data_IF_504280768707
#
_entry.id   IF_504280768707
#
_cell.length_a   1.000
_cell.length_b   1.000
_cell.length_c   1.000
_cell.angle_alpha   90.00
_cell.angle_beta   90.00
_cell.angle_gamma   90.00
#
_symmetry.space_group_name_H-M   'P 1'
#
loop_
_entity.id
_entity.type
_entity.pdbx_description
1 polymer ?
#
# COMPACT_ATOMS: atom_id res chain seq x y z
N UNK A 1 -3.33 -15.38 -3.52
CA UNK A 1 -4.39 -14.64 -4.16
C UNK A 1 -4.27 -12.95 -4.35
N UNK A 2 -3.85 -11.98 -5.28
CA UNK A 2 -3.24 -11.07 -4.92
C UNK A 2 -4.66 -10.16 -4.73
N UNK A 3 -4.48 -9.16 -3.51
CA UNK A 3 -5.99 -8.11 -3.00
C UNK A 3 -6.26 -7.52 -4.50
N UNK A 4 -7.42 -7.20 -4.45
CA UNK A 4 -8.46 -6.79 -5.30
C UNK A 4 -7.84 -5.23 -4.95
N UNK A 5 -7.28 -4.30 -3.75
CA UNK A 5 -6.87 -2.52 -3.99
C UNK A 5 -5.50 -2.91 -4.79
N UNK A 6 -4.53 -4.41 -4.41
CA UNK A 6 -3.35 -3.86 -4.44
C UNK A 6 -3.22 -4.30 -6.37
N UNK A 7 -4.30 -5.14 -6.89
CA UNK A 7 -4.57 -5.36 -8.62
C UNK A 7 -4.35 -3.93 -9.01
N UNK A 8 -5.70 -3.35 -8.85
CA UNK A 8 -5.91 -2.03 -8.89
C UNK A 8 -5.04 -0.53 -8.98
N UNK A 9 -4.05 -0.59 -8.21
CA UNK A 9 -3.04 0.01 -7.77
C UNK A 9 -1.63 -0.25 -8.82
N UNK A 10 -1.81 -1.63 -8.80
CA UNK A 10 -0.57 -2.29 -9.89
C UNK A 10 -1.13 -1.34 -11.58
N UNK A 11 -2.53 -1.82 -11.56
CA UNK A 11 -2.90 -1.39 -12.93
C UNK A 11 -2.85 0.40 -13.43
N UNK A 12 -2.91 1.23 -11.65
CA UNK A 12 -2.74 2.76 -12.53
C UNK A 12 -1.43 2.74 -12.56
N UNK A 13 -0.41 2.22 -12.01
CA UNK A 13 0.55 2.28 -11.66
C UNK A 13 1.06 2.21 -13.23
N UNK A 14 0.89 1.03 -14.03
CA UNK A 14 0.98 0.62 -15.03
C UNK A 14 0.20 2.12 -16.12
N UNK A 15 -0.77 2.44 -15.62
CA UNK A 15 -1.42 3.48 -16.64
C UNK A 15 -0.94 4.90 -16.50
N UNK A 16 -0.33 5.07 -15.29
CA UNK A 16 0.78 6.32 -15.36
C UNK A 16 2.33 6.18 -15.83
N UNK A 17 2.53 4.95 -16.48
CA UNK A 17 3.48 5.15 -17.04
C UNK A 17 3.65 4.40 -18.57
N UNK A 18 2.17 4.38 -18.83
CA UNK A 18 1.60 4.34 -20.50
C UNK A 18 1.55 5.74 -20.86
N UNK A 19 1.02 6.31 -20.13
CA UNK A 19 0.38 8.20 -20.23
C UNK A 19 2.04 8.45 -20.11
N UNK A 20 3.35 8.37 -20.07
CA UNK A 20 4.53 8.95 -19.88
C UNK A 20 4.95 9.99 -18.82
N UNK A 21 3.55 10.03 -17.46
CA UNK A 21 3.32 10.35 -16.24
C UNK A 21 4.97 10.04 -15.43
N UNK A 22 5.98 9.68 -15.94
CA UNK A 22 6.74 8.76 -15.04
C UNK A 22 7.34 9.69 -13.71
N UNK A 23 7.55 10.80 -13.21
CA UNK A 23 7.41 11.09 -12.07
C UNK A 23 6.28 11.05 -10.83
N UNK A 24 5.03 11.03 -11.60
CA UNK A 24 3.95 10.30 -10.44
C UNK A 24 4.25 8.73 -10.43
N UNK A 25 4.11 8.19 -11.47
CA UNK A 25 4.55 6.78 -11.79
C UNK A 25 5.76 6.78 -10.22
N UNK A 26 6.84 7.05 -10.06
CA UNK A 26 7.80 6.90 -9.18
C UNK A 26 7.88 7.24 -7.70
N UNK A 27 6.81 8.17 -7.81
CA UNK A 27 6.37 8.66 -6.37
C UNK A 27 4.87 7.71 -6.12
N UNK A 28 4.26 7.12 -7.23
CA UNK A 28 3.30 6.28 -6.66
C UNK A 28 3.73 5.02 -5.87
N UNK A 29 4.53 4.24 -7.01
CA UNK A 29 5.33 2.77 -6.80
C UNK A 29 5.70 3.21 -5.21
N UNK A 30 6.20 4.21 -5.19
CA UNK A 30 7.40 4.24 -3.63
C UNK A 30 6.31 4.48 -2.50
N UNK A 31 5.42 5.43 -2.55
CA UNK A 31 4.19 5.57 -2.06
C UNK A 31 3.00 4.30 -1.51
N UNK A 32 3.38 3.58 -2.57
CA UNK A 32 2.82 1.70 -2.26
C UNK A 32 3.59 0.72 -1.73
N UNK A 33 4.98 0.95 -1.66
CA UNK A 33 5.89 0.46 -0.87
C UNK A 33 6.42 0.58 0.77
N UNK A 34 5.86 2.13 0.87
CA UNK A 34 6.56 2.23 2.48
C UNK A 34 5.18 2.80 3.05
N UNK A 35 5.24 2.02 4.61
CA UNK A 35 4.11 2.03 5.20
C UNK A 35 4.03 3.45 5.89
N UNK A 36 3.11 4.71 5.61
CA UNK A 36 3.35 5.73 6.14
C UNK A 36 2.94 6.24 7.01
N UNK A 37 2.13 5.05 7.98
CA UNK A 37 1.67 5.09 9.24
C UNK A 37 2.44 4.59 10.24
N UNK A 38 3.63 4.12 9.73
CA UNK A 38 5.26 3.56 10.49
C UNK A 38 6.41 4.26 10.05
N UNK A 39 6.24 5.66 9.49
CA UNK A 39 7.80 6.28 8.91
C UNK A 39 8.38 6.44 10.26
N UNK A 40 8.00 6.55 10.93
CA UNK A 40 9.17 7.07 12.18
C UNK A 40 9.93 5.72 12.81
N UNK A 41 9.36 4.62 12.54
CA UNK A 41 10.41 3.13 13.26
C UNK A 41 10.96 2.51 11.67
N UNK A 42 10.38 2.92 10.60
CA UNK A 42 10.51 2.02 9.37
C UNK A 42 11.96 3.07 8.87
N UNK A 43 11.90 4.06 8.61
CA UNK A 43 13.07 5.15 7.78
C UNK A 43 13.95 4.10 6.49
N UNK A 44 13.48 4.35 5.70
CA UNK A 44 14.21 4.67 4.88
C UNK A 44 15.41 6.07 4.49
N UNK A 45 16.25 5.69 4.44
CA UNK A 45 17.43 7.41 4.51
C UNK A 45 17.02 7.92 3.24
N UNK A 46 16.56 9.53 3.26
CA UNK A 46 16.06 10.56 2.08
C UNK A 46 17.23 10.29 1.20
N UNK A 47 18.20 9.68 0.94
CA UNK A 47 19.03 9.58 -0.29
C UNK A 47 18.93 8.21 -0.60
N UNK A 48 18.42 6.84 0.08
CA UNK A 48 17.87 5.69 -0.36
C UNK A 48 16.22 5.87 -1.55
N UNK A 49 15.68 6.58 -0.54
CA UNK A 49 14.48 7.36 -1.39
C UNK A 49 14.49 8.09 -2.59
N UNK A 50 15.35 8.64 -2.84
CA UNK A 50 15.97 9.73 -3.65
C UNK A 50 16.25 8.59 -4.91
N UNK A 51 17.31 7.70 -4.85
CA UNK A 51 17.96 6.93 -5.66
C UNK A 51 16.64 5.72 -6.55
N UNK A 52 16.24 5.45 -5.21
CA UNK A 52 14.92 4.49 -5.49
C UNK A 52 14.10 5.40 -6.51
N UNK A 53 13.51 6.66 -6.26
CA UNK A 53 12.39 7.37 -6.98
C UNK A 53 13.46 7.66 -8.40
N UNK A 54 14.52 7.98 -8.43
CA UNK A 54 15.30 8.23 -9.43
C UNK A 54 14.99 7.40 -10.54
N UNK A 55 15.27 6.33 -10.39
CA UNK A 55 15.17 4.91 -10.74
C UNK A 55 14.39 4.57 -11.79
N UNK A 56 12.97 4.66 -11.33
CA UNK A 56 11.92 4.34 -11.62
C UNK A 56 10.94 5.49 -12.34
N UNK A 57 11.80 7.06 -11.74
CA UNK A 57 11.21 8.29 -13.08
C UNK A 57 12.24 8.06 -14.33
N UNK A 58 13.42 7.69 -14.44
CA UNK A 58 14.13 7.77 -15.34
C UNK A 58 14.17 6.04 -15.71
N UNK A 59 13.19 5.73 -15.97
CA UNK A 59 13.47 3.93 -16.79
C UNK A 59 13.11 4.17 -18.38
N UNK A 60 13.95 3.45 -18.49
CA UNK A 60 14.34 3.21 -20.37
C UNK A 60 13.28 2.52 -20.66
N UNK A 61 13.34 2.56 -22.02
CA UNK A 61 11.80 2.06 -22.99
C UNK A 61 11.62 0.64 -22.39
N UNK A 62 13.34 -0.34 -22.43
CA UNK A 62 13.49 -1.68 -21.94
C UNK A 62 13.13 -2.02 -20.62
N UNK A 63 12.77 -1.37 -19.95
CA UNK A 63 12.65 -0.92 -18.03
C UNK A 63 11.33 -1.18 -18.29
N UNK A 64 10.63 -0.04 -18.70
CA UNK A 64 8.84 -0.20 -18.84
C UNK A 64 8.42 -1.37 -19.17
N UNK A 65 9.45 -1.98 -20.38
CA UNK A 65 8.49 -3.01 -20.89
C UNK A 65 8.94 -4.17 -20.40
N UNK A 66 9.85 -4.52 -19.51
CA UNK A 66 10.19 -5.54 -18.45
C UNK A 66 9.12 -5.30 -16.97
N UNK A 67 8.77 -4.36 -16.89
CA UNK A 67 7.84 -3.70 -15.26
C UNK A 67 6.64 -3.71 -15.90
N UNK A 68 6.42 -3.74 -17.06
CA UNK A 68 4.77 -4.21 -17.30
C UNK A 68 4.67 -5.68 -17.40
N UNK A 69 5.61 -6.31 -18.16
CA UNK A 69 5.91 -7.75 -18.35
C UNK A 69 5.25 -8.50 -17.11
N UNK A 70 6.12 -8.03 -15.94
CA UNK A 70 6.41 -8.64 -14.74
C UNK A 70 5.23 -7.88 -13.78
N UNK A 71 4.60 -6.54 -13.68
CA UNK A 71 3.18 -6.81 -13.50
C UNK A 71 2.08 -7.34 -13.91
N UNK A 72 1.64 -7.58 -15.29
CA UNK A 72 0.75 -8.61 -16.27
C UNK A 72 0.99 -9.66 -15.28
N UNK A 73 2.58 -10.44 -15.19
CA UNK A 73 2.61 -11.71 -15.00
C UNK A 73 2.06 -12.07 -13.04
N UNK A 74 2.00 -11.05 -12.85
CA UNK A 74 1.41 -10.91 -10.88
C UNK A 74 0.06 -10.44 -10.81
N UNK A 75 -0.57 -9.96 -11.70
CA UNK A 75 -2.24 -9.89 -11.72
C UNK A 75 -2.52 -11.31 -12.52
N UNK A 76 -2.31 -11.81 -13.35
CA UNK A 76 -2.30 -13.21 -13.61
C UNK A 76 -2.03 -14.26 -12.19
N UNK A 77 -1.14 -14.26 -11.42
CA UNK A 77 -1.02 -15.28 -10.67
C UNK A 77 -2.16 -15.71 -9.91
N UNK A 78 -2.79 -17.00 -10.05
CA UNK A 78 -3.70 -17.37 -9.28
C UNK A 78 -3.48 -18.10 -8.18
N UNK A 79 -2.63 -18.93 -8.19
CA UNK A 79 -1.97 -19.97 -6.78
C UNK A 79 -0.46 -19.91 -7.16
N UNK A 80 0.30 -20.26 -5.94
CA UNK A 80 1.50 -19.86 -5.72
C UNK A 80 2.18 -21.25 -5.51
N UNK A 81 2.69 -22.37 -6.24
CA UNK A 81 3.29 -23.58 -5.73
C UNK A 81 3.53 -23.93 -4.09
N UNK A 82 3.16 -24.53 -3.17
CA UNK A 82 3.68 -24.85 -1.98
C UNK A 82 5.27 -25.27 -1.95
N UNK A 83 6.33 -24.82 -2.03
CA UNK A 83 7.62 -25.19 -1.66
C UNK A 83 7.78 -26.81 -1.28
N UNK A 84 8.30 -27.84 -1.40
CA UNK A 84 8.06 -28.98 -0.54
C UNK A 84 9.72 -28.85 -0.69
N UNK A 85 10.58 -28.20 -0.53
CA UNK A 85 12.23 -27.55 0.39
C UNK A 85 12.00 -27.15 1.76
N UNK A 86 12.99 -26.59 2.46
CA UNK A 86 12.96 -26.59 3.58
C UNK A 86 13.03 -24.78 3.37
N UNK A 87 11.82 -24.21 3.62
CA UNK A 87 11.66 -22.46 3.32
C UNK A 87 11.80 -21.48 4.51
N UNK A 88 12.90 -20.40 3.85
CA UNK A 88 12.26 -18.97 4.80
C UNK A 88 11.37 -18.45 4.27
N UNK A 89 10.11 -17.58 4.97
CA UNK A 89 9.24 -17.06 4.55
C UNK A 89 9.69 -15.24 5.59
N UNK A 90 9.95 -14.18 4.83
CA UNK A 90 10.49 -13.27 6.09
C UNK A 90 9.29 -12.47 4.82
N UNK A 91 9.15 -11.36 6.09
CA UNK A 91 8.83 -9.77 5.87
C UNK A 91 9.00 -8.69 6.69
N UNK A 92 8.40 -7.62 6.26
CA UNK A 92 9.13 -6.49 7.10
C UNK A 92 7.66 -6.26 8.07
N UNK A 93 8.09 -6.17 9.42
CA UNK A 93 7.05 -6.00 10.77
C UNK A 93 5.74 -4.93 10.09
N UNK A 94 5.89 -4.18 9.42
CA UNK A 94 5.23 -2.77 8.80
C UNK A 94 4.68 -3.14 7.31
N UNK A 95 4.99 -3.67 6.81
CA UNK A 95 4.96 -4.44 5.51
C UNK A 95 2.92 -3.98 4.99
N UNK A 96 2.89 -2.93 4.42
CA UNK A 96 1.13 -2.56 4.09
C UNK A 96 1.17 -3.05 2.80
N UNK A 97 2.27 -3.47 1.77
CA UNK A 97 1.78 -4.11 0.75
C UNK A 97 1.56 -5.64 0.61
N UNK A 98 2.53 -6.50 1.06
CA UNK A 98 2.11 -8.20 1.76
C UNK A 98 2.06 -7.96 3.32
N UNK A 99 1.02 -7.95 3.70
CA UNK A 99 0.63 -7.89 4.88
C UNK A 99 1.32 -9.24 5.43
N UNK A 100 2.04 -9.00 6.52
CA UNK A 100 2.79 -10.06 7.50
C UNK A 100 1.58 -11.09 7.83
N UNK A 101 0.54 -10.78 7.55
CA UNK A 101 -0.35 -12.15 7.91
C UNK A 101 -0.51 -12.22 6.54
N UNK A 102 -0.78 -12.27 5.56
CA UNK A 102 -0.84 -12.90 4.00
C UNK A 102 0.31 -13.36 3.62
N UNK A 103 1.75 -13.21 3.91
CA UNK A 103 3.15 -14.21 3.94
C UNK A 103 2.96 -14.91 5.41
N UNK A 104 2.24 -15.07 6.27
CA UNK A 104 2.32 -15.99 7.31
C UNK A 104 1.08 -17.41 6.89
N UNK A 105 0.06 -16.49 6.68
CA UNK A 105 -0.63 -17.78 5.77
C UNK A 105 -0.22 -18.17 4.30
N UNK A 106 1.03 -18.20 3.77
CA UNK A 106 1.44 -18.80 2.87
C UNK A 106 2.36 -19.38 3.68
N UNK A 107 3.07 -19.13 4.45
CA UNK A 107 4.45 -19.96 5.25
C UNK A 107 3.43 -21.11 5.85
N UNK A 108 2.37 -20.96 6.39
CA UNK A 108 1.45 -22.23 7.22
C UNK A 108 1.17 -23.50 6.28
N UNK A 109 1.39 -23.37 4.82
CA UNK A 109 1.20 -24.28 4.22
C UNK A 109 2.39 -24.93 3.68
N UNK A 110 3.56 -24.41 4.00
CA UNK A 110 4.55 -24.83 4.09
C UNK A 110 5.07 -26.16 5.15
N UNK A 111 5.69 -27.28 4.44
CA UNK A 111 5.79 -28.43 5.55
C UNK A 111 7.24 -28.27 6.56
N UNK A 112 8.12 -27.63 5.75
CA UNK A 112 9.13 -27.41 6.64
C UNK A 112 9.51 -26.13 6.07
N UNK A 113 9.10 -24.92 7.22
CA UNK A 113 9.23 -23.55 7.48
C UNK A 113 10.19 -22.91 8.51
N UNK A 114 10.59 -22.10 8.10
CA UNK A 114 10.85 -21.03 9.48
C UNK A 114 10.01 -19.76 8.80
N UNK A 115 9.78 -18.80 9.37
CA UNK A 115 8.92 -17.57 9.28
C UNK A 115 9.50 -16.49 10.12
N UNK A 116 9.99 -14.91 9.88
CA UNK A 116 10.80 -14.25 10.34
C UNK A 116 9.43 -12.86 9.92
N UNK A 117 10.06 -12.07 10.78
CA UNK A 117 9.76 -10.47 10.72
C UNK A 117 10.70 -9.96 10.94
N UNK A 118 11.30 -9.06 9.82
CA UNK A 118 12.64 -8.06 9.50
C UNK A 118 11.98 -6.69 10.70
N UNK A 119 12.18 -6.84 11.69
CA UNK A 119 11.95 -5.69 12.86
C UNK A 119 12.41 -4.15 12.25
N UNK A 120 11.03 -3.20 12.29
CA UNK A 120 10.98 -1.97 12.31
C UNK A 120 11.16 -1.73 10.16
N UNK A 121 10.99 -2.95 9.75
CA UNK A 121 10.50 -2.88 8.14
C UNK A 121 9.55 -2.89 7.93
N UNK A 122 9.41 -1.91 6.19
CA UNK A 122 7.80 -2.11 5.39
C UNK A 122 8.68 -3.58 4.60
N UNK A 123 7.90 -2.90 3.38
CA UNK A 123 7.81 -3.80 2.17
C UNK A 123 9.17 -4.08 1.20
N UNK A 124 10.56 -3.40 1.61
CA UNK A 124 11.46 -3.02 1.30
C UNK A 124 12.67 -3.35 2.69
N UNK A 125 12.60 -4.46 3.09
CA UNK A 125 13.61 -4.77 4.19
C UNK A 125 15.26 -4.66 4.14
N UNK A 126 15.72 -4.71 2.68
CA UNK A 126 16.67 -4.81 2.10
C UNK A 126 17.35 -3.36 1.94
N UNK A 127 16.38 -2.02 2.08
CA UNK A 127 16.72 -0.92 2.07
C UNK A 127 17.04 -0.21 3.24
N UNK A 128 15.82 -0.75 4.00
CA UNK A 128 15.70 0.00 5.20
C UNK A 128 16.90 -0.61 6.59
N UNK A 129 17.14 -2.31 6.60
CA UNK A 129 17.41 -3.13 7.49
C UNK A 129 18.24 -4.01 7.03
N UNK A 130 19.38 -3.89 6.21
CA UNK A 130 19.92 -4.48 5.45
C UNK A 130 20.84 -5.31 6.04
N UNK A 131 21.46 -4.80 7.01
CA UNK A 131 22.06 -6.24 7.98
C UNK A 131 21.51 -6.96 8.39
N UNK A 132 20.69 -6.67 9.08
CA UNK A 132 19.50 -7.59 9.73
C UNK A 132 18.79 -8.62 8.56
N UNK A 133 18.63 -8.12 7.13
CA UNK A 133 17.86 -9.00 5.93
C UNK A 133 19.20 -10.24 5.91
N UNK A 134 20.51 -9.28 5.30
CA UNK A 134 21.55 -10.18 5.19
C UNK A 134 22.19 -11.18 6.20
N UNK A 135 21.65 -11.12 7.40
CA UNK A 135 21.83 -11.77 8.35
C UNK A 135 21.03 -13.14 8.33
N UNK A 136 19.69 -12.42 8.36
CA UNK A 136 18.72 -13.69 8.00
C UNK A 136 18.84 -14.74 7.12
N UNK A 137 18.88 -14.29 5.92
CA UNK A 137 19.31 -15.46 4.80
C UNK A 137 20.73 -15.87 4.82
N UNK A 138 21.82 -15.55 5.61
CA UNK A 138 23.22 -15.86 5.36
C UNK A 138 22.53 -17.39 6.43
N UNK A 139 22.44 -17.11 7.89
CA UNK A 139 21.98 -17.77 8.79
C UNK A 139 21.18 -19.25 8.34
N UNK A 140 20.26 -18.97 7.86
CA UNK A 140 19.10 -19.84 6.90
C UNK A 140 19.77 -20.77 6.24
N UNK A 141 20.54 -20.04 5.29
CA UNK A 141 21.32 -20.81 4.11
C UNK A 141 22.37 -21.98 4.62
N UNK A 142 22.81 -21.40 5.80
CA UNK A 142 23.84 -22.02 6.84
C UNK A 142 23.34 -23.92 7.56
N UNK A 143 22.23 -23.76 7.11
CA UNK A 143 20.90 -24.30 8.57
C UNK A 143 21.13 -24.09 10.04
N UNK A 144 21.23 -23.07 10.41
CA UNK A 144 21.58 -22.23 11.75
C UNK A 144 20.75 -22.04 12.05
N UNK A 145 20.04 -21.58 13.34
CA UNK A 145 18.73 -21.28 13.61
C UNK A 145 18.38 -19.57 13.85
N UNK A 146 17.34 -19.03 13.35
CA UNK A 146 17.15 -17.74 13.14
C UNK A 146 16.93 -17.22 14.33
N UNK A 147 16.66 -18.40 15.45
CA UNK A 147 15.83 -17.69 16.33
C UNK A 147 16.96 -16.81 17.49
N UNK A 148 17.03 -16.20 17.17
CA UNK A 148 17.98 -15.28 18.56
C UNK A 148 18.91 -13.99 17.45
N UNK A 149 18.86 -14.00 16.03
CA UNK A 149 19.03 -12.68 15.83
C UNK A 149 18.79 -11.37 16.01
N UNK A 150 19.33 -10.54 16.16
CA UNK A 150 19.56 -9.13 16.18
C UNK A 150 18.82 -8.80 15.20
N UNK A 151 17.24 -7.64 15.41
CA UNK A 151 16.37 -7.51 14.55
C UNK A 151 15.25 -7.99 13.71
N UNK A 152 15.42 -9.22 14.33
CA UNK A 152 14.21 -10.61 13.59
C UNK A 152 13.42 -11.34 14.95
N UNK A 153 12.39 -11.26 14.23
CA UNK A 153 11.21 -11.51 15.05
C UNK A 153 10.98 -12.83 14.50
N UNK A 154 11.40 -13.92 14.70
CA UNK A 154 11.22 -15.34 14.40
C UNK A 154 9.78 -16.33 14.82
N UNK A 155 9.16 -16.28 14.11
CA UNK A 155 7.61 -16.74 15.05
C UNK A 155 6.97 -18.21 15.05
N UNK A 156 6.80 -18.63 16.02
CA UNK A 156 5.76 -20.28 16.00
C UNK A 156 4.50 -20.37 15.01
N UNK A 157 4.09 -21.18 14.64
CA UNK A 157 3.01 -21.50 14.11
C UNK A 157 1.65 -21.01 14.48
N UNK A 158 1.90 -21.51 16.31
CA UNK A 158 0.62 -20.21 16.26
C UNK A 158 0.53 -19.42 16.78
N UNK A 159 1.33 -18.05 17.23
CA UNK A 159 1.94 -16.69 16.94
C UNK A 159 1.68 -16.18 15.39
N UNK A 160 1.80 -16.57 14.14
CA UNK A 160 1.62 -16.96 12.82
C UNK A 160 -0.03 -16.35 12.83
N UNK A 161 -1.11 -17.55 13.53
CA UNK A 161 -2.65 -17.49 13.32
C UNK A 161 -3.12 -16.20 13.96
N UNK A 162 -1.90 -15.59 15.04
CA UNK A 162 -2.58 -14.45 15.28
C UNK A 162 -1.73 -13.09 15.34
N UNK A 163 -1.38 -12.99 14.07
CA UNK A 163 -0.78 -12.07 13.42
C UNK A 163 -2.24 -11.27 12.87
N UNK A 164 -2.13 -9.62 13.56
CA UNK A 164 -3.32 -8.37 13.12
C UNK A 164 -3.47 -8.52 11.33
N UNK A 165 -4.44 -8.73 10.91
CA UNK A 165 -5.18 -9.09 9.37
C UNK A 165 -5.55 -7.90 9.32
N UNK A 166 -5.52 -6.49 9.65
CA UNK A 166 -5.80 -5.45 9.46
C UNK A 166 -4.02 -4.44 8.99
N UNK A 167 -4.36 -3.86 7.82
CA UNK A 167 -2.86 -2.78 7.50
C UNK A 167 -3.18 -1.92 8.00
N UNK A 168 -3.99 -1.45 7.98
CA UNK A 168 -4.67 -0.26 8.96
C UNK A 168 -5.16 0.07 9.99
N UNK A 169 -5.32 1.06 10.85
CA UNK A 169 -6.56 1.13 11.72
C UNK A 169 -7.51 1.93 10.70
N UNK A 170 -8.55 2.16 10.70
CA UNK A 170 -9.74 2.78 10.06
C UNK A 170 -9.75 4.19 11.49
N UNK A 171 -9.74 5.43 10.63
CA UNK A 171 -9.77 7.14 11.78
C UNK A 171 -11.27 7.21 11.30
N UNK A 172 -12.22 7.34 12.09
CA UNK A 172 -13.56 8.10 12.07
C UNK A 172 -13.48 9.77 11.46
N UNK A 173 -13.76 10.53 10.92
CA UNK A 173 -13.49 11.72 10.66
C UNK A 173 -14.33 12.52 11.07
N UNK A 174 -13.76 14.08 11.49
CA UNK A 174 -14.68 14.30 12.35
C UNK A 174 -15.43 15.51 11.84
N UNK A 175 -15.17 16.12 10.10
CA UNK A 175 -15.79 16.74 9.50
C UNK A 175 -15.91 16.22 8.55
N UNK A 176 -17.21 15.23 8.06
CA UNK A 176 -17.54 14.37 8.15
C UNK A 176 -18.02 14.78 5.77
N UNK A 177 -18.77 15.75 6.11
CA UNK A 177 -18.99 16.68 4.62
C UNK A 177 -17.79 17.11 3.75
N UNK A 178 -18.01 16.61 2.23
CA UNK A 178 -16.98 16.88 1.54
C UNK A 178 -17.09 16.54 0.29
N UNK A 179 -16.55 17.13 -0.76
CA UNK A 179 -17.05 17.42 -2.17
C UNK A 179 -15.71 16.14 -2.97
N UNK A 180 -16.73 15.15 -3.76
CA UNK A 180 -16.06 14.54 -4.59
C UNK A 180 -16.34 14.90 -6.24
N UNK A 181 -15.44 15.50 -6.84
CA UNK A 181 -15.42 15.60 -8.04
C UNK A 181 -15.02 14.62 -9.58
N UNK A 182 -15.47 14.82 -10.46
CA UNK A 182 -14.81 14.48 -11.57
C UNK A 182 -13.61 15.25 -12.18
N UNK A 183 -12.11 14.57 -12.35
CA UNK A 183 -11.00 15.20 -12.49
C UNK A 183 -11.24 16.11 -14.00
N UNK A 184 -11.77 15.79 -15.03
CA UNK A 184 -11.64 16.77 -16.38
C UNK A 184 -13.31 16.91 -16.43
N UNK A 185 -14.28 17.12 -15.84
CA UNK A 185 -15.53 17.54 -15.89
C UNK A 185 -15.80 18.65 -14.72
N UNK A 186 -16.72 19.49 -14.95
CA UNK A 186 -17.35 20.71 -13.88
C UNK A 186 -18.27 20.06 -12.79
N UNK A 187 -17.75 18.40 -12.78
CA UNK A 187 -19.26 17.95 -11.80
C UNK A 187 -18.36 17.72 -10.99
N UNK A 188 -19.15 18.05 -9.70
CA UNK A 188 -19.11 17.31 -8.29
C UNK A 188 -20.40 16.93 -7.68
N UNK A 189 -20.07 16.17 -6.45
CA UNK A 189 -20.95 15.90 -5.31
C UNK A 189 -20.68 16.09 -4.11
N UNK A 190 -21.59 16.59 -3.26
CA UNK A 190 -21.34 16.38 -1.63
C UNK A 190 -21.54 14.60 -1.31
N UNK A 191 -20.06 14.64 -0.35
CA UNK A 191 -20.49 13.05 0.03
C UNK A 191 -20.02 13.05 1.72
N UNK A 192 -20.80 12.28 2.58
CA UNK A 192 -19.98 11.96 3.73
C UNK A 192 -19.02 10.81 3.90
N UNK A 193 -17.73 11.82 4.72
CA UNK A 193 -16.92 10.66 5.02
C UNK A 193 -17.09 9.73 6.16
N UNK A 194 -16.67 8.87 6.17
CA UNK A 194 -17.33 8.12 7.37
C UNK A 194 -15.77 7.76 8.20
N UNK A 195 -14.57 6.84 7.13
CA UNK A 195 -13.39 6.80 7.91
C UNK A 195 -12.52 6.73 6.78
N UNK A 196 -11.22 7.29 7.07
CA UNK A 196 -10.06 7.32 6.15
C UNK A 196 -8.97 6.44 6.97
N UNK A 197 -8.11 5.65 5.97
CA UNK A 197 -6.81 5.77 6.16
C UNK A 197 -5.98 6.12 5.36
N UNK A 198 -4.92 6.06 4.70
CA UNK A 198 -3.49 6.11 4.05
C UNK A 198 -3.85 5.85 2.61
N UNK A 199 -4.78 4.56 2.66
CA UNK A 199 -4.55 3.87 1.32
C UNK A 199 -6.12 4.42 0.70
N UNK A 200 -7.02 4.57 1.40
CA UNK A 200 -8.20 4.95 0.68
C UNK A 200 -9.01 5.75 2.07
N UNK A 201 -10.24 5.94 1.63
CA UNK A 201 -11.72 6.64 2.71
C UNK A 201 -12.98 5.42 2.18
N UNK A 202 -14.01 5.34 2.91
CA UNK A 202 -15.51 4.19 3.12
C UNK A 202 -16.20 6.41 3.01
N UNK A 203 -16.91 6.43 2.14
CA UNK A 203 -17.99 7.73 1.79
C UNK A 203 -19.35 6.56 2.24
N UNK A 204 -20.44 7.64 2.89
CA UNK A 204 -21.29 7.36 2.41
C UNK A 204 -22.29 8.38 1.06
N UNK A 205 -23.35 7.56 0.68
CA UNK A 205 -23.75 8.41 -0.44
C UNK A 205 -25.40 8.73 -0.20
N UNK A 206 -25.73 9.83 -0.32
CA UNK A 206 -27.41 10.65 0.09
C UNK A 206 -28.06 10.04 -0.99
N UNK A 207 -27.82 9.64 -1.90
CA UNK A 207 -28.74 9.55 -3.17
C UNK A 207 -28.08 8.48 -4.03
N UNK A 208 -29.25 8.10 -5.23
CA UNK A 208 -28.87 7.15 -6.58
C UNK A 208 -28.23 8.01 -7.65
N UNK A 209 -28.00 9.21 -7.57
CA UNK A 209 -27.17 10.25 -8.58
C UNK A 209 -25.64 10.27 -8.28
N UNK A 210 -25.23 10.43 -6.60
CA UNK A 210 -23.97 10.37 -7.01
C UNK A 210 -23.64 8.95 -7.07
N UNK A 211 -24.23 7.54 -6.83
CA UNK A 211 -24.02 6.19 -7.23
C UNK A 211 -24.34 6.17 -8.42
N UNK A 212 -24.79 7.06 -9.74
CA UNK A 212 -24.04 7.05 -10.77
C UNK A 212 -23.21 7.48 -11.10
N UNK A 213 -23.30 8.51 -10.48
CA UNK A 213 -21.72 9.68 -11.39
C UNK A 213 -20.73 8.65 -10.48
N UNK A 214 -20.47 8.08 -9.44
CA UNK A 214 -19.42 7.45 -9.39
C UNK A 214 -18.98 5.59 -10.35
N UNK A 215 -20.20 5.15 -10.58
CA UNK A 215 -20.60 4.49 -11.25
C UNK A 215 -19.40 4.35 -12.78
N UNK A 216 -20.23 5.72 -13.58
CA UNK A 216 -19.94 5.84 -14.71
C UNK A 216 -18.31 6.27 -14.54
N UNK A 217 -17.56 6.79 -13.66
CA UNK A 217 -16.53 7.62 -13.58
C UNK A 217 -15.39 6.60 -12.65
N UNK A 218 -15.46 5.24 -12.86
CA UNK A 218 -14.50 4.15 -11.70
C UNK A 218 -12.90 4.71 -11.58
N UNK A 219 -12.11 6.17 -12.28
CA UNK A 219 -10.80 5.96 -12.68
C UNK A 219 -10.60 7.58 -12.08
N UNK A 220 -11.35 8.26 -12.19
CA UNK A 220 -11.45 10.18 -12.54
C UNK A 220 -12.06 10.85 -11.61
N UNK A 221 -11.74 10.26 -10.20
CA UNK A 221 -12.55 10.76 -9.17
C UNK A 221 -11.69 11.71 -8.31
N UNK A 222 -11.80 12.55 -7.59
CA UNK A 222 -10.95 13.55 -6.76
C UNK A 222 -11.77 13.89 -5.52
N UNK A 223 -11.16 13.61 -4.02
CA UNK A 223 -11.87 13.67 -3.11
C UNK A 223 -11.01 15.26 -3.07
N UNK A 224 -11.79 15.82 -2.24
CA UNK A 224 -11.52 17.29 -1.12
C UNK A 224 -10.93 17.01 -0.19
N UNK A 225 -10.11 17.40 0.58
CA UNK A 225 -10.36 17.50 1.66
C UNK A 225 -9.81 18.67 2.15
N UNK A 226 -9.96 19.34 3.34
CA UNK A 226 -9.56 20.40 4.23
C UNK A 226 -8.54 20.73 5.08
N UNK A 227 -7.40 20.75 5.50
CA UNK A 227 -6.17 21.02 6.34
C UNK A 227 -6.00 22.48 6.51
N UNK A 228 -4.95 22.93 7.99
CA UNK A 228 -4.62 24.31 7.70
C UNK A 228 -4.37 24.99 7.10
N UNK A 229 -3.59 23.93 5.80
CA UNK A 229 -2.87 24.83 4.32
C UNK A 229 -4.16 24.82 3.42
N UNK A 230 -5.40 24.84 3.61
CA UNK A 230 -6.43 24.75 2.96
C UNK A 230 -7.17 23.89 2.30
N UNK A 231 -7.98 23.78 1.17
CA UNK A 231 -8.45 22.71 0.45
C UNK A 231 -7.32 22.15 -0.27
N UNK A 232 -7.25 20.65 -0.17
CA UNK A 232 -6.58 19.66 -1.51
C UNK A 232 -7.22 18.98 -2.04
N UNK A 233 -6.61 18.11 -2.71
CA UNK A 233 -7.41 17.29 -3.80
C UNK A 233 -6.62 15.78 -3.84
N UNK A 234 -7.27 14.94 -3.49
CA UNK A 234 -6.63 13.38 -3.78
C UNK A 234 -7.01 12.24 -4.95
N UNK A 235 -6.89 12.14 -5.97
CA UNK A 235 -7.20 11.46 -7.16
C UNK A 235 -7.42 10.32 -6.48
N UNK A 236 -8.58 9.15 -7.28
CA UNK A 236 -9.48 8.01 -6.57
C UNK A 236 -9.53 7.24 -7.72
N UNK A 237 -9.35 5.85 -7.33
CA UNK A 237 -10.37 4.94 -7.56
C UNK A 237 -11.66 4.64 -7.23
N UNK A 238 -12.39 4.57 -7.99
CA UNK A 238 -13.69 3.46 -7.20
C UNK A 238 -13.43 1.97 -6.63
N UNK A 239 -13.06 1.57 -5.78
CA UNK A 239 -13.07 0.51 -4.94
C UNK A 239 -14.19 -0.48 -5.32
N UNK A 240 -15.22 -0.09 -4.58
CA UNK A 240 -16.79 -1.03 -4.61
C UNK A 240 -17.52 0.64 -4.04
N UNK A 241 -18.83 0.17 -4.90
CA UNK A 241 -19.84 1.21 -5.02
C UNK A 241 -21.18 0.27 -4.38
N UNK A 242 -22.20 0.87 -3.42
CA UNK A 242 -23.20 -0.18 -3.54
C UNK A 242 -24.15 1.14 -2.45
N UNK A 243 -25.23 0.82 -2.20
CA UNK A 243 -26.82 1.49 -2.04
C UNK A 243 -25.89 2.10 -0.45
N UNK A 244 -25.19 1.30 0.66
CA UNK A 244 -24.77 1.59 1.59
C UNK A 244 -23.93 2.60 1.64
N UNK A 245 -22.83 3.01 0.42
CA UNK A 245 -21.73 3.42 0.61
C UNK A 245 -20.88 3.28 -0.97
N UNK A 246 -19.85 4.36 -0.88
CA UNK A 246 -18.58 3.99 -1.50
C UNK A 246 -17.25 3.80 -0.92
N UNK A 247 -16.60 3.14 -1.34
CA UNK A 247 -14.86 2.67 -0.59
C UNK A 247 -13.98 2.82 -2.15
N UNK A 248 -13.43 4.07 -1.94
CA UNK A 248 -12.25 4.29 -2.99
C UNK A 248 -11.20 4.49 -2.21
N UNK A 249 -10.00 4.15 -3.03
CA UNK A 249 -8.70 4.14 -3.18
C UNK A 249 -8.09 5.58 -3.60
N UNK A 250 -7.19 5.82 -3.12
CA UNK A 250 -5.96 6.99 -3.37
C UNK A 250 -5.36 6.48 -4.44
N UNK A 251 -4.87 7.09 -5.07
CA UNK A 251 -3.72 6.71 -6.14
C UNK A 251 -2.42 7.70 -6.00
N UNK A 252 -2.35 8.64 -4.57
CA UNK A 252 -0.96 9.03 -4.45
C UNK A 252 -0.03 8.92 -5.52
N UNK A 253 -0.15 10.00 -6.67
CA UNK A 253 0.95 9.91 -7.83
C UNK A 253 1.68 11.61 -7.01
N UNK A 254 1.83 11.71 -5.46
CA UNK A 254 2.48 12.73 -5.20
C UNK A 254 2.61 12.79 -3.76
N UNK A 255 4.27 12.88 -3.86
CA UNK A 255 4.85 13.02 -2.00
C UNK A 255 4.25 14.06 -1.07
N UNK A 256 3.84 15.24 -1.51
CA UNK A 256 3.17 16.59 -1.02
C UNK A 256 1.76 16.29 -0.73
N UNK A 257 1.31 15.83 -1.70
CA UNK A 257 -0.55 15.22 -1.18
C UNK A 257 -0.46 14.09 -0.22
N UNK A 258 0.58 13.46 -0.19
CA UNK A 258 0.56 12.07 0.66
C UNK A 258 0.80 12.37 2.10
N UNK A 259 2.01 13.36 1.98
CA UNK A 259 2.59 14.21 2.95
C UNK A 259 1.00 14.81 4.06
N UNK A 260 0.62 15.71 3.00
CA UNK A 260 -0.35 16.48 3.56
C UNK A 260 -1.37 15.67 4.33
N UNK A 261 -2.26 14.54 3.27
CA UNK A 261 -3.07 13.23 3.99
C UNK A 261 -2.56 12.59 5.49
N UNK A 262 -1.19 12.23 5.43
CA UNK A 262 -0.65 12.14 6.41
C UNK A 262 -0.89 12.78 7.99
N UNK A 263 -0.64 14.04 7.84
CA UNK A 263 -1.15 14.99 8.77
C UNK A 263 -2.38 14.92 9.09
N UNK A 264 -3.18 15.56 7.80
CA UNK A 264 -4.43 15.41 8.34
C UNK A 264 -5.05 13.83 9.22
N UNK A 265 -4.88 12.55 8.48
CA UNK A 265 -4.98 11.02 9.39
C UNK A 265 -4.89 11.91 10.88
N UNK A 266 -3.15 12.30 10.77
CA UNK A 266 -2.66 12.13 12.68
C UNK A 266 -3.50 12.98 13.43
N UNK A 267 -4.31 14.60 12.53
CA UNK A 267 -4.93 14.83 13.34
C UNK A 267 -6.35 14.53 14.10
N UNK A 268 -6.81 13.99 12.95
CA UNK A 268 -8.10 13.24 13.33
C UNK A 268 -8.00 12.32 14.75
N UNK A 269 -6.59 11.43 14.36
CA UNK A 269 -6.40 10.15 15.32
C UNK A 269 -6.42 10.95 16.62
N UNK A 270 -6.18 12.20 16.92
CA UNK A 270 -5.60 13.16 18.60
C UNK A 270 -6.96 14.22 18.68
N UNK A 271 -7.78 13.97 17.88
CA UNK A 271 -8.99 14.61 18.29
C UNK A 271 -10.36 13.33 18.70
N UNK A 272 -10.03 11.98 18.87
CA UNK A 272 -11.12 11.31 19.24
C UNK A 272 -10.26 11.41 20.76
#
# INVERSE_FOLDING_TARGET
>A
KTRKSWRMLLEESLHLMREDRMDEFGQAVILYLVNHAKLDKTRMSPTAKRLFFRQMAEFTTTERERYEINCNRLLRLSDVPVPQCKTLVAAGQYDSFTLPHENADFALQCHDMEFALIANADHVPQLQRRKETMNLFTTFLKGESINNLDGIISMTREQMKQIERRGEARIPVLQPITKLSHRHLDTEVMVNVVDITFFGVYLKLHDLEQLNFVSQHPRDLALHLADEEGEFKIECLNFDATEQGLRILFKHGSFEIADRLSRFIERQKQAE
#
